data_IF_639141451537
#
_entry.id   IF_639141451537
#
_cell.length_a   1.000
_cell.length_b   1.000
_cell.length_c   1.000
_cell.angle_alpha   90.00
_cell.angle_beta   90.00
_cell.angle_gamma   90.00
#
_symmetry.space_group_name_H-M   'P 1'
#
loop_
_entity.id
_entity.type
_entity.pdbx_description
1 polymer ?
#
# COMPACT_ATOMS: atom_id res chain seq x y z
N UNK A 1 26.86 -9.23 31.31
CA UNK A 1 25.92 -9.70 31.38
C UNK A 1 24.96 -8.44 30.93
N UNK A 2 25.38 -7.63 31.00
CA UNK A 2 24.71 -5.69 30.39
C UNK A 2 24.80 -5.83 28.44
N UNK A 3 25.58 -6.62 28.22
CA UNK A 3 25.91 -6.26 26.78
C UNK A 3 25.09 -7.05 26.29
N UNK A 4 24.34 -8.12 26.16
CA UNK A 4 24.09 -9.21 25.36
C UNK A 4 22.13 -8.81 25.64
N UNK A 5 21.73 -7.41 26.83
CA UNK A 5 21.00 -7.08 26.40
C UNK A 5 20.61 -6.26 25.30
N UNK A 6 21.71 -5.04 25.83
CA UNK A 6 21.91 -4.01 24.95
C UNK A 6 22.03 -4.46 23.32
N UNK A 7 22.37 -5.71 22.73
CA UNK A 7 22.66 -6.29 21.46
C UNK A 7 21.37 -6.58 21.36
N UNK A 8 20.78 -7.68 22.10
CA UNK A 8 18.95 -7.92 21.49
C UNK A 8 17.75 -6.55 21.33
N UNK A 9 18.12 -5.66 22.02
CA UNK A 9 17.55 -4.36 21.80
C UNK A 9 17.66 -3.27 20.35
N UNK A 10 19.36 -3.64 20.30
CA UNK A 10 19.64 -2.91 19.24
C UNK A 10 19.29 -3.54 17.63
N UNK A 11 19.80 -4.97 17.80
CA UNK A 11 18.76 -5.73 16.89
C UNK A 11 17.26 -6.09 16.33
N UNK A 12 16.15 -5.50 17.41
CA UNK A 12 14.88 -5.55 17.62
C UNK A 12 15.13 -3.80 16.84
N UNK A 13 15.37 -3.40 17.46
CA UNK A 13 15.04 -1.90 16.94
C UNK A 13 15.46 -1.71 15.09
N UNK A 14 16.47 -2.56 14.80
CA UNK A 14 16.85 -1.96 13.37
C UNK A 14 15.83 -2.97 12.81
N UNK A 15 15.56 -4.22 13.10
CA UNK A 15 14.26 -5.07 12.04
C UNK A 15 13.30 -3.99 12.29
N UNK A 16 12.60 -3.31 12.84
CA UNK A 16 11.90 -2.51 13.15
C UNK A 16 11.75 -1.26 12.05
N UNK A 17 12.89 -0.73 12.38
CA UNK A 17 13.15 0.66 11.70
C UNK A 17 13.13 0.15 9.87
N UNK A 18 14.09 -1.38 9.69
CA UNK A 18 13.74 -1.78 8.27
C UNK A 18 12.25 -2.15 7.55
N UNK A 19 11.17 -2.27 8.47
CA UNK A 19 10.15 -2.28 8.03
C UNK A 19 9.46 -1.30 8.29
N UNK A 20 10.19 0.31 8.74
CA UNK A 20 9.02 1.10 8.69
C UNK A 20 8.77 2.00 7.43
N UNK A 21 7.86 1.96 6.65
CA UNK A 21 7.63 2.75 5.53
C UNK A 21 7.06 4.22 5.86
N UNK A 22 7.71 5.11 5.65
CA UNK A 22 7.86 6.39 5.28
C UNK A 22 6.66 7.47 5.01
N UNK A 23 6.02 7.97 5.71
CA UNK A 23 5.02 8.97 4.71
C UNK A 23 5.45 9.81 3.55
N UNK A 24 4.28 9.17 2.60
CA UNK A 24 4.72 9.57 1.09
C UNK A 24 5.66 8.36 0.10
N UNK A 25 5.49 7.58 1.21
CA UNK A 25 6.36 6.15 0.03
C UNK A 25 4.89 5.75 -0.81
N UNK A 26 5.20 5.43 -1.81
CA UNK A 26 4.86 4.80 -2.51
C UNK A 26 4.71 2.88 -2.66
N UNK A 27 2.64 3.23 -2.31
CA UNK A 27 2.74 1.10 -1.60
C UNK A 27 1.26 1.10 -2.55
N UNK A 28 1.20 -0.44 -2.64
CA UNK A 28 0.02 -0.87 -2.42
C UNK A 28 -0.16 -1.51 -1.67
N UNK A 29 -1.93 -1.08 -0.97
CA UNK A 29 -2.81 -2.04 -0.32
C UNK A 29 -3.36 -2.85 -0.59
N UNK A 30 -4.05 -3.46 0.18
CA UNK A 30 -5.65 -4.60 -0.07
C UNK A 30 -6.47 -3.92 1.14
N UNK A 31 -7.88 -4.83 0.45
CA UNK A 31 -8.82 -4.00 1.18
C UNK A 31 -10.14 -5.23 0.76
N UNK A 32 -10.60 -5.68 1.97
CA UNK A 32 -11.81 -6.44 1.12
C UNK A 32 -12.95 -5.73 1.36
N UNK A 33 -13.64 -5.75 -0.13
CA UNK A 33 -14.73 -4.24 0.10
C UNK A 33 -16.00 -5.62 0.27
N UNK A 34 -16.21 -6.52 0.16
CA UNK A 34 -17.06 -8.02 0.32
C UNK A 34 -16.84 -8.80 0.93
N UNK A 35 -17.38 -9.29 1.43
CA UNK A 35 -17.41 -11.27 1.94
C UNK A 35 -18.31 -11.54 0.66
N UNK A 36 -18.50 -13.44 0.58
CA UNK A 36 -18.73 -14.12 -0.66
C UNK A 36 -20.32 -13.93 -0.25
N UNK A 37 -20.84 -13.41 1.02
CA UNK A 37 -22.31 -13.19 1.48
C UNK A 37 -23.07 -12.26 1.17
N UNK A 38 -22.24 -11.47 0.91
CA UNK A 38 -22.46 -9.67 0.52
C UNK A 38 -22.49 -9.57 -0.96
N UNK A 39 -22.15 -10.75 -1.53
CA UNK A 39 -21.99 -10.86 -3.43
C UNK A 39 -23.16 -10.64 -3.73
N UNK A 40 -23.65 -10.25 -5.17
CA UNK A 40 -25.16 -10.08 -5.75
C UNK A 40 -25.28 -11.70 -6.03
N UNK A 41 -26.79 -12.02 -6.05
CA UNK A 41 -27.13 -13.79 -6.13
C UNK A 41 -27.36 -13.99 -7.33
N UNK A 42 -27.26 -12.54 -8.11
CA UNK A 42 -26.92 -12.82 -10.18
C UNK A 42 -25.85 -13.37 -10.43
N UNK A 43 -24.83 -13.44 -9.73
CA UNK A 43 -23.39 -13.64 -10.81
C UNK A 43 -23.35 -15.16 -10.59
N UNK A 44 -22.30 -15.83 -11.62
CA UNK A 44 -22.12 -17.45 -11.62
C UNK A 44 -21.57 -17.72 -9.82
N UNK A 45 -21.95 -18.86 -10.31
CA UNK A 45 -21.72 -19.44 -8.47
C UNK A 45 -19.83 -19.36 -7.99
N UNK A 46 -19.08 -19.63 -9.31
CA UNK A 46 -18.01 -19.29 -8.50
C UNK A 46 -17.42 -18.17 -8.43
N UNK A 47 -18.25 -17.19 -8.89
CA UNK A 47 -17.85 -15.77 -8.58
C UNK A 47 -18.52 -15.28 -7.05
N UNK A 48 -19.39 -16.02 -7.41
CA UNK A 48 -20.32 -15.79 -5.62
C UNK A 48 -19.47 -16.30 -4.58
N UNK A 49 -18.69 -17.21 -4.64
CA UNK A 49 -18.14 -18.10 -3.59
C UNK A 49 -16.76 -17.15 -2.91
N UNK A 50 -16.24 -16.13 -3.81
CA UNK A 50 -14.82 -15.97 -3.49
C UNK A 50 -15.03 -14.12 -2.84
N UNK A 51 -14.40 -13.68 -1.74
CA UNK A 51 -14.17 -12.41 -1.31
C UNK A 51 -14.28 -11.38 -2.71
N UNK A 52 -14.75 -10.32 -2.90
CA UNK A 52 -14.20 -9.19 -3.50
C UNK A 52 -13.05 -7.97 -2.71
N UNK A 53 -12.02 -8.51 -3.12
CA UNK A 53 -10.49 -8.06 -2.52
C UNK A 53 -10.84 -6.59 -3.95
N UNK A 54 -9.52 -5.44 -3.21
CA UNK A 54 -9.25 -4.05 -3.94
C UNK A 54 -7.99 -4.25 -3.69
N UNK A 55 -7.48 -3.48 -5.07
CA UNK A 55 -5.81 -3.40 -4.55
C UNK A 55 -5.65 -2.19 -5.23
N UNK A 56 -5.40 -0.71 -4.55
CA UNK A 56 -5.21 0.00 -4.88
C UNK A 56 -3.59 0.84 -4.65
N UNK A 57 -3.48 1.72 -5.45
CA UNK A 57 -1.46 2.29 -5.14
C UNK A 57 -2.26 3.39 -4.70
N UNK A 58 -0.90 4.49 -3.69
CA UNK A 58 -1.31 5.51 -3.82
C UNK A 58 0.08 5.76 -2.31
N UNK A 59 -0.02 6.86 -2.29
CA UNK A 59 0.99 7.73 -1.46
C UNK A 59 0.73 7.25 0.43
N UNK A 60 1.37 7.18 1.13
CA UNK A 60 0.99 6.96 2.33
C UNK A 60 0.89 8.50 3.21
N UNK A 61 0.21 8.10 4.10
CA UNK A 61 -0.37 9.34 4.51
C UNK A 61 0.21 9.78 6.30
N UNK A 62 0.42 8.55 6.39
CA UNK A 62 1.07 8.44 7.86
C UNK A 62 2.15 7.15 7.61
N UNK A 63 3.19 7.13 8.89
CA UNK A 63 4.21 6.02 8.97
C UNK A 63 3.67 4.88 9.36
N UNK A 64 3.67 3.76 8.77
CA UNK A 64 3.59 2.35 8.87
C UNK A 64 4.54 0.93 8.36
N UNK A 65 4.13 0.30 8.67
CA UNK A 65 4.89 -1.19 8.56
C UNK A 65 4.16 -1.85 7.25
N UNK A 66 4.77 -2.37 6.56
CA UNK A 66 4.66 -3.82 5.78
C UNK A 66 3.84 -4.66 6.52
N UNK A 67 2.15 -4.68 5.98
CA UNK A 67 1.46 -5.98 6.75
C UNK A 67 0.04 -4.94 7.72
N UNK A 68 1.04 -3.75 7.92
CA UNK A 68 -0.57 -3.11 8.88
C UNK A 68 -1.13 -2.32 7.45
N UNK A 69 -2.36 -1.92 8.79
CA UNK A 69 -3.88 -0.71 7.67
C UNK A 69 -2.93 0.47 7.68
N UNK A 70 -2.57 1.15 6.66
CA UNK A 70 -2.79 2.30 6.85
C UNK A 70 -3.67 3.60 5.81
N UNK A 71 -3.88 4.38 5.92
CA UNK A 71 -4.30 5.34 4.96
C UNK A 71 -3.54 5.93 3.76
N UNK A 72 -3.62 5.94 2.35
CA UNK A 72 -3.26 6.01 1.17
C UNK A 72 -3.43 7.15 0.86
N UNK A 73 -3.38 8.39 -0.31
CA UNK A 73 -3.85 9.37 -0.91
C UNK A 73 -3.20 8.62 -2.79
N UNK A 74 -3.93 8.48 -3.14
CA UNK A 74 -4.26 7.99 -4.68
C UNK A 74 -3.70 9.11 -5.39
N UNK A 75 -2.87 8.96 -7.09
CA UNK A 75 -2.44 10.03 -7.64
C UNK A 75 -3.70 10.74 -8.23
N UNK A 76 -4.91 10.26 -7.88
CA UNK A 76 -6.38 10.74 -8.01
C UNK A 76 -6.59 11.90 -6.97
N UNK A 77 -6.14 11.96 -6.08
CA UNK A 77 -6.52 12.44 -5.01
C UNK A 77 -7.75 11.87 -4.04
N UNK A 78 -7.87 10.71 -4.10
CA UNK A 78 -8.72 10.20 -3.30
C UNK A 78 -8.17 9.50 -1.98
N UNK A 79 -8.66 9.33 -0.64
CA UNK A 79 -8.15 8.70 0.33
C UNK A 79 -8.39 7.16 0.25
N UNK A 80 -7.61 6.51 0.83
CA UNK A 80 -8.63 5.35 0.63
C UNK A 80 -7.67 4.15 1.80
N UNK A 81 -8.46 3.62 2.45
CA UNK A 81 -7.85 2.25 3.70
C UNK A 81 -7.57 1.26 2.85
N UNK A 82 -6.37 0.37 3.84
CA UNK A 82 -6.42 -1.14 3.77
C UNK A 82 -5.25 -1.34 4.07
N UNK A 83 -4.57 -2.65 3.84
CA UNK A 83 -3.50 -3.55 4.51
C UNK A 83 -2.04 -3.13 3.27
N UNK A 84 -1.32 -2.71 4.04
CA UNK A 84 0.29 -2.66 2.57
C UNK A 84 0.53 -4.06 2.32
N UNK A 85 0.65 -4.09 1.57
CA UNK A 85 1.03 -5.27 1.02
C UNK A 85 2.47 -5.36 0.00
N UNK A 86 2.87 -4.14 -0.71
CA UNK A 86 3.66 -3.81 -1.22
C UNK A 86 4.56 -2.37 -1.37
N UNK A 87 5.81 -2.37 -1.30
CA UNK A 87 6.47 -0.88 -1.37
C UNK A 87 6.88 -0.70 -2.61
N UNK A 88 6.68 0.46 -3.37
CA UNK A 88 7.11 0.26 -4.37
C UNK A 88 7.12 -0.36 -5.52
N UNK A 89 5.87 -0.87 -6.01
CA UNK A 89 5.05 -1.77 -6.34
C UNK A 89 5.58 -1.67 -8.01
N UNK A 90 6.10 -2.89 -8.43
CA UNK A 90 6.35 -2.85 -9.94
C UNK A 90 4.87 -3.81 -10.45
N UNK A 91 4.43 -3.01 -11.90
CA UNK A 91 3.90 -4.28 -12.60
C UNK A 91 4.42 -5.56 -13.30
N UNK A 92 4.37 -6.72 -12.81
CA UNK A 92 4.17 -7.58 -12.83
C UNK A 92 4.60 -8.27 -14.96
N UNK A 93 3.27 -7.57 -15.67
CA UNK A 93 3.18 -7.53 -16.90
C UNK A 93 3.72 -6.67 -17.78
N UNK A 94 5.40 -6.61 -17.31
CA UNK A 94 6.84 -5.77 -18.31
C UNK A 94 6.68 -4.49 -17.86
N UNK A 95 5.68 -3.47 -17.20
CA UNK A 95 5.99 -2.07 -17.01
C UNK A 95 7.12 -1.69 -16.36
N UNK A 96 8.18 -2.32 -16.22
CA UNK A 96 9.57 -2.27 -15.67
C UNK A 96 9.41 -1.72 -14.18
N UNK A 97 10.63 -1.79 -13.08
CA UNK A 97 10.32 -1.61 -11.63
C UNK A 97 9.83 -0.29 -11.62
N UNK A 98 9.53 0.33 -10.02
CA UNK A 98 8.84 2.07 -9.67
C UNK A 98 9.75 2.52 -9.91
N UNK A 99 9.78 3.72 -10.66
CA UNK A 99 10.41 4.80 -10.87
C UNK A 99 9.98 6.40 -9.99
N UNK A 100 10.77 6.23 -9.34
CA UNK A 100 10.20 7.47 -7.97
C UNK A 100 10.67 9.06 -8.74
N UNK A 101 11.46 8.98 -9.88
CA UNK A 101 11.61 10.23 -10.13
C UNK A 101 10.11 10.85 -11.01
N UNK A 102 9.35 9.79 -11.17
CA UNK A 102 7.92 9.77 -12.33
C UNK A 102 6.61 10.24 -11.65
N UNK A 103 6.87 9.55 -10.28
CA UNK A 103 5.53 9.28 -9.62
C UNK A 103 4.87 10.99 -9.49
N UNK A 104 5.21 11.81 -9.24
CA UNK A 104 4.11 12.76 -9.12
C UNK A 104 4.30 13.66 -10.31
N UNK A 105 5.01 13.50 -11.43
CA UNK A 105 4.25 13.86 -13.13
C UNK A 105 2.59 14.56 -13.33
N UNK A 106 2.07 13.29 -12.81
CA UNK A 106 0.31 13.33 -13.49
C UNK A 106 -0.12 14.53 -12.98
N UNK A 107 -0.05 14.26 -10.91
CA UNK A 107 -0.41 15.21 -10.27
C UNK A 107 0.46 17.06 -10.48
N UNK A 108 1.76 17.15 -10.89
CA UNK A 108 2.03 18.08 -11.27
C UNK A 108 1.60 18.99 -12.64
N UNK A 109 1.42 18.03 -13.66
CA UNK A 109 0.81 18.19 -14.87
C UNK A 109 -0.79 18.82 -14.64
N UNK A 110 -1.49 18.11 -14.04
CA UNK A 110 -2.48 18.61 -13.59
C UNK A 110 -2.85 20.34 -12.73
N UNK A 111 -1.94 20.36 -11.95
CA UNK A 111 -1.97 21.23 -11.04
C UNK A 111 -1.87 22.54 -12.69
N UNK A 112 -1.10 22.69 -13.12
CA UNK A 112 -0.62 23.35 -14.27
C UNK A 112 -1.59 23.57 -14.97
N UNK A 113 -2.37 22.59 -15.88
CA UNK A 113 -3.40 22.50 -16.50
C UNK A 113 -4.52 23.53 -16.13
N UNK A 114 -5.13 22.71 -14.62
CA UNK A 114 -6.34 23.14 -14.50
C UNK A 114 -6.18 24.76 -13.42
N UNK A 115 -4.96 25.06 -13.48
CA UNK A 115 -5.19 26.34 -12.70
C UNK A 115 -5.85 27.91 -12.91
#
# INVERSE_FOLDING_TARGET
MREIWVNKINIKRILEVDNLIKIGTFVEITNKVLDPEDRSPVIPEETKSTQLMMWVRGFTTTECNLGEETEIETPSGRKVRGVVTAVEPAYTHDFGRYVSEIAYIGKQAKEMIFK
#
